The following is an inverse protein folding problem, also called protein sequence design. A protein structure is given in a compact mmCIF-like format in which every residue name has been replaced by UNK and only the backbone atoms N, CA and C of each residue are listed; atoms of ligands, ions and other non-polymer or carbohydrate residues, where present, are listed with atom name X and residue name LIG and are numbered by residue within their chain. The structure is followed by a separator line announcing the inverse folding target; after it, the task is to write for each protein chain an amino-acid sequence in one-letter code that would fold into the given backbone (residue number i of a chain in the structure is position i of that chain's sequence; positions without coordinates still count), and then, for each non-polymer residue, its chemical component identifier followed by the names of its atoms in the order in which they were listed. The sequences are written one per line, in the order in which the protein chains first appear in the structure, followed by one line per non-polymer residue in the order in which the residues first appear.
data_IF_834715698303
#
_entry.id   IF_834715698303
#
_cell.length_a   1.000
_cell.length_b   1.000
_cell.length_c   1.000
_cell.angle_alpha   90.00
_cell.angle_beta   90.00
_cell.angle_gamma   90.00
#
_symmetry.space_group_name_H-M   'P 1'
#
loop_
_entity.id
_entity.type
_entity.pdbx_description
1 polymer ?
#
# COMPACT_ATOMS: atom_id res chain seq x y z
N UNK A 1 2.02 -25.31 -29.53
CA UNK A 1 1.44 -24.68 -28.56
C UNK A 1 1.64 -25.11 -27.15
N UNK A 2 2.44 -26.13 -26.41
CA UNK A 2 2.82 -26.70 -25.92
C UNK A 2 3.88 -25.54 -25.18
N UNK A 3 4.86 -25.41 -26.05
CA UNK A 3 5.79 -24.58 -26.22
C UNK A 3 5.85 -22.92 -24.99
N UNK A 4 4.10 -22.70 -25.29
CA UNK A 4 3.67 -21.26 -24.77
C UNK A 4 3.26 -21.42 -22.97
N UNK A 5 2.62 -23.16 -23.16
CA UNK A 5 2.12 -23.43 -21.35
C UNK A 5 3.00 -23.82 -20.33
N UNK A 6 4.28 -23.86 -20.97
CA UNK A 6 5.41 -24.54 -20.29
C UNK A 6 6.57 -23.50 -19.94
N UNK A 7 6.59 -22.29 -20.72
CA UNK A 7 6.54 -21.18 -20.31
C UNK A 7 5.85 -19.95 -19.06
N UNK A 8 4.64 -20.25 -19.35
CA UNK A 8 3.59 -19.27 -18.57
C UNK A 8 3.71 -20.48 -17.20
N UNK A 9 3.72 -21.59 -17.41
CA UNK A 9 3.60 -22.18 -16.33
C UNK A 9 5.15 -21.90 -15.47
N UNK A 10 6.56 -21.86 -15.98
CA UNK A 10 7.75 -21.22 -15.35
C UNK A 10 7.48 -19.60 -14.82
N UNK A 11 7.07 -19.09 -15.53
CA UNK A 11 6.95 -17.93 -14.89
C UNK A 11 5.19 -17.80 -13.67
N UNK A 12 4.67 -18.77 -13.44
CA UNK A 12 4.31 -18.77 -12.70
C UNK A 12 4.67 -19.03 -11.45
N UNK A 13 5.58 -20.08 -11.39
CA UNK A 13 6.03 -20.41 -10.04
C UNK A 13 7.43 -19.42 -9.84
N UNK A 14 8.25 -18.76 -10.70
CA UNK A 14 9.08 -17.72 -10.25
C UNK A 14 8.28 -16.67 -9.20
N UNK A 15 6.84 -16.02 -10.19
CA UNK A 15 5.99 -14.95 -9.31
C UNK A 15 5.48 -15.56 -8.06
N UNK A 16 5.42 -17.10 -7.68
CA UNK A 16 5.23 -17.33 -6.65
C UNK A 16 6.03 -17.08 -5.72
N UNK A 17 7.03 -17.98 -6.28
CA UNK A 17 8.19 -17.98 -4.96
C UNK A 17 8.99 -16.38 -4.50
N UNK A 18 9.11 -15.67 -5.65
CA UNK A 18 9.36 -14.12 -5.19
C UNK A 18 8.41 -13.52 -4.58
N UNK A 19 7.06 -13.97 -4.28
CA UNK A 19 6.12 -13.16 -3.52
C UNK A 19 6.32 -13.78 -2.12
N UNK A 20 6.78 -15.12 -1.82
CA UNK A 20 7.07 -15.42 -0.60
C UNK A 20 8.14 -15.12 -0.33
N UNK A 21 9.43 -14.99 -1.09
CA UNK A 21 10.50 -14.32 -0.10
C UNK A 21 10.30 -12.82 -0.06
N UNK A 22 9.66 -11.81 -0.78
CA UNK A 22 9.39 -10.27 -0.50
C UNK A 22 8.37 -10.53 0.83
N UNK A 23 6.98 -11.84 0.82
CA UNK A 23 6.28 -11.70 2.13
C UNK A 23 6.79 -12.12 3.46
N UNK A 24 8.17 -13.04 3.18
CA UNK A 24 9.09 -13.97 4.62
C UNK A 24 9.79 -12.28 5.10
N UNK A 25 10.76 -11.25 3.68
CA UNK A 25 11.11 -10.35 3.97
C UNK A 25 10.29 -9.21 4.47
N UNK A 26 9.14 -8.70 4.45
CA UNK A 26 8.59 -7.59 5.08
C UNK A 26 8.14 -8.21 6.28
N UNK A 27 7.97 -9.17 7.12
CA UNK A 27 7.84 -9.92 8.41
C UNK A 27 8.63 -9.48 8.73
N UNK A 28 9.82 -10.14 8.23
CA UNK A 28 11.15 -9.97 9.42
C UNK A 28 11.08 -8.65 9.62
N UNK A 29 11.75 -7.85 8.68
CA UNK A 29 11.51 -6.44 8.95
C UNK A 29 10.38 -5.73 9.94
N UNK A 30 9.30 -5.75 9.89
CA UNK A 30 8.22 -5.89 10.71
C UNK A 30 8.35 -6.50 11.88
N UNK A 31 9.04 -7.53 12.03
CA UNK A 31 9.20 -7.77 14.06
C UNK A 31 10.78 -7.67 13.68
N UNK A 32 11.59 -6.94 13.25
CA UNK A 32 12.87 -6.49 13.76
C UNK A 32 11.80 -4.80 14.74
N UNK A 33 12.45 -4.97 16.28
CA UNK A 33 11.83 -4.22 16.68
C UNK A 33 12.33 -2.60 16.67
N UNK A 34 13.77 -2.64 16.05
CA UNK A 34 14.72 -1.85 16.55
C UNK A 34 14.28 -0.94 15.02
N UNK A 35 13.48 -1.70 14.47
CA UNK A 35 13.21 -0.86 13.15
C UNK A 35 11.83 -0.29 13.39
N UNK A 36 11.24 -0.96 14.02
CA UNK A 36 9.39 -0.15 14.29
C UNK A 36 9.94 0.84 15.83
N UNK A 37 11.03 0.97 16.41
CA UNK A 37 11.15 1.93 17.61
C UNK A 37 11.73 3.17 17.03
N UNK A 38 12.56 2.93 15.24
CA UNK A 38 13.03 4.33 14.58
C UNK A 38 11.90 4.79 13.62
N UNK A 39 10.97 3.88 13.19
CA UNK A 39 9.81 4.65 12.30
C UNK A 39 9.22 5.64 12.63
N UNK A 40 9.55 7.01 11.87
CA UNK A 40 8.79 8.08 11.95
C UNK A 40 6.71 7.41 12.25
N UNK A 41 6.35 6.09 11.74
CA UNK A 41 4.91 5.59 11.49
C UNK A 41 5.31 4.59 12.08
N UNK A 42 5.42 4.03 13.89
CA UNK A 42 5.31 3.08 13.96
C UNK A 42 3.93 1.86 14.29
N UNK A 43 4.19 0.91 14.20
CA UNK A 43 2.49 -0.09 14.09
C UNK A 43 2.47 -0.41 15.55
N UNK A 44 1.13 -0.46 16.40
CA UNK A 44 1.01 -1.21 17.47
C UNK A 44 0.88 -2.65 17.10
N UNK A 45 0.34 -3.21 16.62
CA UNK A 45 -0.73 -4.51 15.83
C UNK A 45 -0.07 -4.58 14.74
N UNK A 46 0.74 -5.55 14.24
CA UNK A 46 0.26 -5.82 12.48
C UNK A 46 -0.96 -7.07 12.71
N UNK A 47 -1.80 -6.72 11.80
CA UNK A 47 -2.92 -8.12 11.54
C UNK A 47 -2.08 -8.35 10.33
N UNK A 48 -1.59 -9.39 10.25
CA UNK A 48 -0.67 -10.26 9.42
C UNK A 48 -2.02 -10.26 8.50
N UNK A 49 -2.57 -9.36 7.37
CA UNK A 49 -2.82 -9.87 6.16
C UNK A 49 -1.91 -9.52 5.23
N UNK A 50 -1.71 -10.62 4.89
CA UNK A 50 -0.43 -11.05 3.65
C UNK A 50 -1.46 -11.18 2.12
N UNK A 51 -1.19 -9.89 1.57
CA UNK A 51 -1.84 -10.53 -0.16
C UNK A 51 -0.46 -10.66 -1.11
N UNK A 52 -0.53 -11.58 -1.58
CA UNK A 52 0.77 -12.01 -2.56
C UNK A 52 -0.30 -11.13 -4.11
N UNK A 53 0.19 -11.07 -4.73
CA UNK A 53 -0.49 -10.20 -5.98
C UNK A 53 1.02 -10.51 -7.07
N UNK A 54 0.71 -11.02 -8.49
CA UNK A 54 1.28 -11.67 -9.59
C UNK A 54 0.69 -10.40 -10.71
N UNK A 55 1.64 -10.31 -11.47
CA UNK A 55 1.44 -9.52 -12.91
C UNK A 55 2.36 -10.14 -13.77
N UNK A 56 1.99 -10.67 -14.85
CA UNK A 56 2.66 -11.06 -16.11
C UNK A 56 2.71 -10.49 -17.01
N UNK A 57 1.87 -9.21 -17.38
CA UNK A 57 1.31 -8.87 -18.41
C UNK A 57 2.46 -7.32 -18.26
N UNK A 58 2.61 -6.21 -19.60
CA UNK A 58 3.42 -5.39 -19.53
C UNK A 58 3.09 -4.41 -18.87
N UNK A 59 2.21 -4.51 -17.25
CA UNK A 59 2.28 -3.45 -16.48
C UNK A 59 1.86 -3.79 -15.73
N UNK A 60 3.07 -3.51 -14.42
CA UNK A 60 2.46 -3.78 -13.03
C UNK A 60 1.62 -2.68 -12.35
N UNK A 61 1.68 -1.08 -13.55
CA UNK A 61 0.64 -0.20 -13.09
C UNK A 61 -0.32 -0.44 -13.87
N UNK A 62 -0.81 -1.60 -14.10
CA UNK A 62 -2.33 -1.55 -14.85
C UNK A 62 -3.28 -1.31 -13.33
N UNK A 63 -3.83 -0.25 -14.12
CA UNK A 63 -4.40 0.27 -12.28
C UNK A 63 -5.77 -0.49 -11.66
N UNK A 64 -6.09 -1.39 -12.51
CA UNK A 64 -7.10 -2.54 -11.94
C UNK A 64 -6.45 -3.25 -11.08
N UNK A 65 -5.42 -4.09 -11.19
CA UNK A 65 -4.64 -5.00 -11.09
C UNK A 65 -3.93 -4.85 -9.73
N UNK A 66 -3.61 -3.24 -9.39
CA UNK A 66 -2.97 -2.78 -8.45
C UNK A 66 -4.50 -2.26 -7.47
N UNK A 67 -5.50 -2.09 -7.90
CA UNK A 67 -6.59 -1.61 -7.05
C UNK A 67 -7.27 -2.94 -6.21
N UNK A 68 -6.97 -4.27 -7.35
CA UNK A 68 -7.05 -5.67 -6.58
C UNK A 68 -6.57 -5.69 -5.48
N UNK A 69 -4.96 -5.52 -5.55
CA UNK A 69 -4.06 -5.85 -4.44
C UNK A 69 -3.81 -4.71 -3.33
N UNK A 70 -4.53 -3.36 -3.53
CA UNK A 70 -4.57 -2.20 -2.93
C UNK A 70 -6.01 -2.78 -1.93
N UNK A 71 -6.67 -3.36 -2.50
CA UNK A 71 -8.10 -3.37 -1.67
C UNK A 71 -8.00 -4.50 -0.72
N UNK A 72 -7.63 -5.75 -1.02
CA UNK A 72 -7.42 -6.67 -0.18
C UNK A 72 -6.27 -7.06 0.90
N UNK A 73 -5.71 -5.54 1.11
CA UNK A 73 -4.52 -5.36 2.07
C UNK A 73 -5.67 -4.21 3.14
N UNK A 74 -6.96 -3.72 2.92
CA UNK A 74 -8.16 -3.53 3.63
C UNK A 74 -8.47 -4.78 4.54
N UNK A 75 -8.77 -4.26 5.76
CA UNK A 75 -9.82 -5.12 6.68
C UNK A 75 -11.34 -5.08 6.67
N UNK A 76 -11.40 -3.67 5.80
CA UNK A 76 -13.12 -3.43 6.31
C UNK A 76 -13.52 -2.65 4.54
N UNK A 77 -14.67 -2.61 4.27
CA UNK A 77 -14.64 -1.67 3.31
C UNK A 77 -14.71 -0.17 3.57
N UNK A 78 -13.76 0.06 2.79
CA UNK A 78 -12.80 1.60 3.08
C UNK A 78 -13.58 2.31 1.80
N UNK A 79 -13.00 3.82 1.99
CA UNK A 79 -13.51 4.57 0.99
C UNK A 79 -13.29 4.48 -0.31
N UNK A 80 -13.32 4.22 -1.39
CA UNK A 80 -13.05 3.95 -2.94
C UNK A 80 -11.84 5.24 -2.93
N UNK A 81 -12.01 6.30 -2.71
CA UNK A 81 -11.10 7.39 -2.71
C UNK A 81 -9.59 6.85 -1.65
N UNK A 82 -9.65 6.21 -0.78
CA UNK A 82 -8.67 5.63 0.13
C UNK A 82 -7.48 4.55 -1.05
N UNK A 83 -8.64 3.71 -1.28
CA UNK A 83 -8.37 2.28 -2.28
C UNK A 83 -7.38 3.08 -3.16
N UNK A 84 -8.25 3.94 -3.73
CA UNK A 84 -7.71 4.83 -5.55
C UNK A 84 -6.31 5.74 -5.15
N UNK A 85 -6.61 6.24 -3.94
CA UNK A 85 -5.19 6.81 -3.43
C UNK A 85 -4.11 6.12 -3.22
N UNK A 86 -4.08 4.87 -2.32
CA UNK A 86 -3.38 4.01 -2.23
C UNK A 86 -2.53 3.12 -3.56
N UNK A 87 -3.60 2.70 -4.15
CA UNK A 87 -3.18 2.51 -5.52
C UNK A 87 -2.68 3.12 -6.49
N UNK A 88 -2.76 4.20 -6.40
CA UNK A 88 -2.02 5.39 -7.49
C UNK A 88 -0.72 5.66 -6.40
N UNK A 89 -0.78 6.02 -5.67
CA UNK A 89 0.27 5.97 -4.89
C UNK A 89 1.58 4.64 -5.02
N UNK A 90 1.05 3.78 -4.51
CA UNK A 90 1.72 2.54 -4.72
C UNK A 90 2.30 2.60 -6.83
N UNK A 91 1.13 2.52 -7.60
CA UNK A 91 1.82 2.77 -8.89
C UNK A 91 2.68 3.91 -9.31
N UNK A 92 2.45 5.02 -8.70
CA UNK A 92 3.76 6.40 -8.98
C UNK A 92 5.03 5.89 -8.46
N UNK A 93 5.20 4.95 -7.22
CA UNK A 93 6.11 4.15 -7.10
C UNK A 93 6.97 3.36 -7.88
N UNK A 94 5.94 2.24 -8.54
CA UNK A 94 6.22 1.56 -9.02
C UNK A 94 7.00 1.60 -10.90
N UNK A 95 7.00 2.96 -11.04
CA UNK A 95 6.92 3.49 -12.46
C UNK A 95 8.43 3.89 -12.04
N UNK A 96 9.41 3.39 -11.35
CA UNK A 96 10.56 3.71 -10.88
C UNK A 96 11.14 1.86 -11.73
N UNK A 97 10.08 0.89 -11.92
CA UNK A 97 10.43 -0.48 -12.49
C UNK A 97 10.41 -0.25 -13.75
N UNK A 98 9.86 1.00 -14.85
CA UNK A 98 9.69 0.69 -16.19
C UNK A 98 11.03 1.20 -16.91
N UNK A 99 12.39 1.78 -16.39
CA UNK A 99 13.45 1.42 -16.85
C UNK A 99 14.77 0.47 -16.83
N UNK A 100 14.38 -0.77 -16.16
CA UNK A 100 15.08 -2.32 -16.23
C UNK A 100 15.10 -2.32 -17.54
N UNK A 101 16.27 -2.99 -17.61
CA UNK A 101 17.18 -3.70 -18.89
C UNK A 101 16.62 -4.93 -18.72
N UNK A 102 16.55 -5.78 -19.95
CA UNK A 102 16.69 -6.98 -20.26
C UNK A 102 17.00 -7.46 -19.54
N UNK A 103 16.05 -8.58 -18.19
CA UNK A 103 17.07 -9.63 -17.67
C UNK A 103 17.09 -8.59 -16.71
N UNK A 104 17.26 -7.61 -15.87
CA UNK A 104 17.46 -6.74 -14.79
C UNK A 104 16.63 -7.12 -14.18
N UNK A 105 16.81 -7.64 -12.84
CA UNK A 105 15.42 -7.66 -11.36
C UNK A 105 15.75 -5.92 -10.67
N UNK A 106 14.79 -6.06 -9.96
CA UNK A 106 14.84 -4.81 -9.22
C UNK A 106 13.56 -4.97 -7.94
N UNK A 107 13.67 -5.13 -6.77
CA UNK A 107 12.94 -4.77 -5.67
C UNK A 107 12.95 -2.72 -5.12
N UNK A 108 11.21 -2.96 -5.29
CA UNK A 108 11.03 -2.00 -4.30
C UNK A 108 10.29 -2.03 -3.30
N UNK A 109 10.60 -0.73 -2.32
CA UNK A 109 10.13 -0.84 -0.78
C UNK A 109 9.18 -0.20 -0.13
N UNK A 110 8.38 0.20 0.04
CA UNK A 110 7.47 1.68 1.07
C UNK A 110 6.71 1.49 1.91
N UNK A 111 6.02 2.40 1.76
CA UNK A 111 4.36 2.25 2.72
C UNK A 111 3.47 3.26 2.18
N UNK A 112 2.40 3.45 2.41
CA UNK A 112 1.47 4.29 2.93
C UNK A 112 0.95 4.50 4.10
N UNK A 113 0.02 5.54 4.36
CA UNK A 113 -0.56 5.79 5.47
C UNK A 113 -1.98 5.78 5.24
N UNK A 114 -2.58 5.78 5.48
CA UNK A 114 -4.63 5.29 5.30
C UNK A 114 -4.98 5.41 6.46
N UNK A 115 -6.34 5.88 6.04
CA UNK A 115 -7.42 4.99 7.00
C UNK A 115 -8.67 4.02 6.84
N UNK A 116 -9.04 3.01 7.81
CA UNK A 116 -9.41 1.81 7.60
C UNK A 116 -10.64 1.58 8.83
N UNK A 117 -11.64 2.16 7.91
CA UNK A 117 -12.81 2.32 8.85
C UNK A 117 -12.70 2.71 10.15
N UNK A 118 -12.12 2.12 11.20
CA UNK A 118 -12.10 2.77 12.31
C UNK A 118 -10.71 2.90 13.02
N UNK A 119 -9.71 2.61 12.26
CA UNK A 119 -8.28 2.58 12.42
C UNK A 119 -7.34 3.07 11.80
N UNK A 120 -6.02 3.93 12.34
CA UNK A 120 -5.17 4.45 11.43
C UNK A 120 -4.25 3.93 11.33
N UNK A 121 -3.61 3.35 10.15
CA UNK A 121 -2.97 2.27 9.72
C UNK A 121 -1.92 2.32 8.57
N UNK A 122 -0.97 1.77 8.68
CA UNK A 122 0.21 1.74 7.74
C UNK A 122 0.33 0.10 6.57
N UNK A 123 0.35 0.80 5.64
CA UNK A 123 0.28 -0.43 4.83
C UNK A 123 1.64 -0.54 3.78
N UNK A 124 2.71 -1.39 4.40
CA UNK A 124 3.78 -2.01 4.04
C UNK A 124 3.70 -2.67 2.55
N UNK A 125 4.64 -2.61 2.11
CA UNK A 125 4.68 -3.50 1.14
C UNK A 125 6.06 -3.68 0.17
N UNK A 126 6.08 -4.64 -0.85
CA UNK A 126 7.41 -4.34 -1.46
C UNK A 126 6.91 -5.12 -2.93
N UNK A 127 7.39 -4.76 -3.37
CA UNK A 127 7.19 -4.99 -5.06
C UNK A 127 8.87 -5.72 -5.97
N UNK A 128 8.48 -6.72 -6.50
CA UNK A 128 9.83 -7.04 -7.27
C UNK A 128 9.29 -7.48 -8.33
N UNK A 129 9.84 -6.82 -9.37
CA UNK A 129 9.95 -6.84 -10.93
C UNK A 129 11.39 -7.19 -11.54
N UNK A 130 11.14 -7.96 -12.81
CA UNK A 130 11.84 -8.67 -14.07
C UNK A 130 11.34 -8.34 -14.94
N UNK A 131 12.26 -7.65 -15.87
CA UNK A 131 12.33 -7.26 -17.19
C UNK A 131 12.19 -8.28 -18.52
N UNK A 132 11.57 -9.32 -19.11
CA UNK A 132 11.76 -10.22 -19.72
C UNK A 132 10.80 -9.95 -21.15
N UNK A 133 11.94 -9.92 -21.59
CA UNK A 133 11.78 -9.83 -23.78
C UNK A 133 11.04 -7.79 -23.30
N UNK A 134 9.94 -7.78 -24.32
CA UNK A 134 8.85 -7.30 -24.04
C UNK A 134 7.56 -6.96 -23.23
N UNK A 135 8.14 -7.73 -21.85
CA UNK A 135 7.24 -7.65 -20.75
C UNK A 135 7.92 -7.81 -19.36
N UNK A 136 6.95 -7.44 -18.41
CA UNK A 136 7.16 -7.64 -16.69
C UNK A 136 6.85 -8.68 -16.73
N UNK A 137 7.45 -9.76 -15.35
CA UNK A 137 7.08 -10.06 -14.66
C UNK A 137 6.97 -9.87 -12.96
N UNK A 138 6.14 -9.81 -12.48
CA UNK A 138 6.36 -9.12 -10.75
C UNK A 138 5.21 -9.82 -10.01
N UNK A 139 6.07 -9.69 -8.83
CA UNK A 139 5.45 -9.75 -7.82
C UNK A 139 5.26 -8.67 -6.43
N UNK A 140 4.34 -9.23 -5.98
CA UNK A 140 3.99 -7.79 -4.59
C UNK A 140 3.32 -8.74 -3.61
N UNK A 141 4.21 -8.22 -2.49
CA UNK A 141 3.50 -8.87 -0.78
C UNK A 141 3.38 -7.83 -0.14
N UNK A 142 1.93 -7.43 0.86
CA UNK A 142 1.95 -6.07 1.29
C UNK A 142 1.36 -6.94 2.76
N UNK A 143 1.71 -5.94 4.16
CA UNK A 143 1.22 -6.51 5.49
C UNK A 143 0.59 -5.01 5.53
N UNK A 144 -0.41 -4.90 6.52
CA UNK A 144 -1.04 -4.45 7.36
C UNK A 144 -1.47 -3.94 8.53
N UNK A 145 -0.55 -2.77 9.28
CA UNK A 145 0.20 -2.69 10.75
C UNK A 145 -1.26 -1.05 11.18
N UNK A 146 -1.81 -1.56 12.32
CA UNK A 146 -2.31 -0.54 12.88
C UNK A 146 -1.41 0.74 13.66
N UNK A 147 -1.14 2.08 13.36
CA UNK A 147 -0.49 2.68 13.88
C UNK A 147 -0.51 3.26 15.16
N UNK A 148 0.66 2.82 15.86
CA UNK A 148 0.48 3.91 17.16
C UNK A 148 0.81 5.24 17.13
N UNK A 149 -0.50 5.72 17.23
CA UNK A 149 -1.10 7.41 17.69
C UNK A 149 -0.37 8.00 18.47
N UNK A 150 0.26 7.23 19.32
CA UNK A 150 0.31 7.52 20.76
C UNK A 150 2.18 8.39 20.47
N UNK A 151 2.64 7.57 19.50
CA UNK A 151 4.03 8.02 18.83
C UNK A 151 4.03 8.54 17.83
N UNK A 152 3.04 9.05 16.83
CA UNK A 152 2.81 9.53 15.59
C UNK A 152 2.46 10.58 16.04
N UNK A 153 3.39 11.22 15.39
CA UNK A 153 2.00 13.30 15.35
C UNK A 153 1.21 13.54 14.21
N UNK A 154 0.25 14.03 14.52
CA UNK A 154 -0.93 14.56 14.22
C UNK A 154 -0.43 15.01 12.66
N UNK A 155 0.49 16.24 12.58
CA UNK A 155 0.75 16.55 11.47
C UNK A 155 1.51 16.23 10.43
N UNK A 156 2.63 15.21 11.13
CA UNK A 156 2.96 13.37 9.93
C UNK A 156 2.10 12.71 9.89
N UNK A 157 1.29 12.57 10.27
CA UNK A 157 0.06 11.30 9.81
C UNK A 157 -0.97 12.41 8.46
N UNK A 158 -0.91 13.72 9.01
CA UNK A 158 -1.97 14.36 8.14
C UNK A 158 -0.78 14.93 6.92
N UNK A 159 0.02 15.17 6.89
CA UNK A 159 0.62 15.10 5.39
C UNK A 159 1.00 14.58 5.09
N UNK A 160 0.71 12.73 5.59
CA UNK A 160 0.93 11.67 4.81
C UNK A 160 -0.43 10.88 4.18
N UNK A 161 -1.33 11.40 5.01
CA UNK A 161 -2.87 11.12 4.33
C UNK A 161 -2.92 12.07 3.51
N UNK A 162 -2.52 13.21 3.40
CA UNK A 162 -3.24 13.95 2.07
C UNK A 162 -2.75 13.82 1.02
N UNK A 163 -1.23 13.12 1.01
CA UNK A 163 -0.92 12.96 -0.45
C UNK A 163 -1.70 11.39 -0.77
N UNK A 164 -2.09 10.58 -0.09
CA UNK A 164 -3.24 9.36 -0.33
C UNK A 164 -4.42 10.22 -0.86
N UNK A 165 -5.09 11.03 -0.26
CA UNK A 165 -6.43 11.74 -0.70
C UNK A 165 -6.51 12.20 -1.49
N UNK A 166 -5.33 13.18 -2.09
CA UNK A 166 -5.18 13.76 -3.04
C UNK A 166 -5.11 13.03 -4.83
N UNK A 167 -4.30 11.64 -4.79
CA UNK A 167 -4.12 11.05 -5.56
C UNK A 167 -5.43 9.81 -5.77
N UNK A 168 -6.25 9.84 -4.83
CA UNK A 168 -7.30 9.49 -4.81
C UNK A 168 -8.73 9.73 -5.24
N UNK A 169 -8.65 11.17 -5.75
CA UNK A 169 -9.94 11.85 -6.00
C UNK A 169 -9.97 11.81 -7.94
N UNK A 170 -10.81 11.67 -8.65
CA UNK A 170 -10.84 12.25 -9.65
C UNK A 170 -10.19 13.10 -10.27
N UNK A 171 -9.53 13.75 -11.57
CA UNK A 171 -9.06 14.98 -11.76
C UNK A 171 -10.13 15.39 -12.43
N UNK A 172 -11.27 15.23 -12.39
CA UNK A 172 -12.00 16.42 -12.86
C UNK A 172 -13.61 16.61 -11.86
N UNK A 173 -13.02 15.89 -10.25
CA UNK A 173 -13.92 16.60 -9.45
C UNK A 173 -13.68 18.03 -8.95
N UNK A 174 -14.74 18.71 -9.08
CA UNK A 174 -14.80 20.64 -8.32
C UNK A 174 -14.31 20.51 -7.16
N UNK A 175 -13.50 21.74 -7.07
CA UNK A 175 -12.45 22.14 -6.08
C UNK A 175 -13.78 22.13 -4.90
N UNK A 176 -14.68 22.64 -4.64
CA UNK A 176 -15.54 22.45 -3.86
C UNK A 176 -16.29 20.88 -3.23
N UNK A 177 -16.11 20.34 -4.25
CA UNK A 177 -16.34 18.64 -3.83
C UNK A 177 -15.17 18.25 -3.12
N UNK A 178 -14.10 18.24 -3.76
CA UNK A 178 -13.24 17.88 -3.52
C UNK A 178 -13.04 18.63 -2.07
N UNK A 179 -13.17 19.47 -1.81
CA UNK A 179 -12.78 20.23 0.01
C UNK A 179 -13.83 19.68 0.78
N UNK A 180 -14.85 19.75 -0.08
CA UNK A 180 -15.75 18.52 1.01
C UNK A 180 -15.64 17.80 1.71
N UNK A 181 -15.17 16.62 0.89
CA UNK A 181 -14.61 15.04 0.62
C UNK A 181 -13.13 14.88 1.11
N UNK A 182 -12.26 16.26 1.48
CA UNK A 182 -10.91 16.31 2.43
C UNK A 182 -11.87 16.25 3.57
N UNK A 183 -12.59 17.68 3.90
CA UNK A 183 -13.01 17.72 4.95
C UNK A 183 -13.47 16.51 6.09
N UNK A 184 -14.45 15.83 5.27
CA UNK A 184 -14.81 14.78 5.81
C UNK A 184 -13.80 13.66 6.13
N UNK A 185 -12.95 13.52 5.58
CA UNK A 185 -12.02 12.38 5.64
C UNK A 185 -10.93 12.97 6.91
N UNK A 186 -10.73 13.92 6.67
CA UNK A 186 -9.68 14.32 7.99
C UNK A 186 -10.07 14.98 9.30
N UNK A 187 -11.36 15.35 9.39
CA UNK A 187 -12.41 14.87 10.27
C UNK A 187 -12.31 13.82 10.91
N UNK A 188 -12.46 12.66 10.15
CA UNK A 188 -12.79 11.26 10.71
C UNK A 188 -11.24 10.66 11.44
N UNK A 189 -10.24 11.02 10.86
CA UNK A 189 -9.09 10.63 11.00
C UNK A 189 -8.53 11.50 12.42
N UNK A 190 -9.41 12.66 12.19
CA UNK A 190 -8.68 13.66 13.70
C UNK A 190 -9.58 12.92 15.12
N UNK A 191 -11.11 12.69 14.58
CA UNK A 191 -11.67 12.09 15.84
C UNK A 191 -11.00 10.46 16.40
N UNK A 192 -10.80 9.62 15.47
CA UNK A 192 -9.67 8.29 15.65
C UNK A 192 -8.32 8.77 16.52
N UNK A 193 -7.42 9.68 15.94
CA UNK A 193 -6.39 10.27 16.33
C UNK A 193 -6.70 10.66 17.50
N UNK A 194 -7.57 11.29 18.28
CA UNK A 194 -8.30 11.51 19.85
C UNK A 194 -8.04 10.41 20.68
N UNK A 195 -9.40 9.78 19.97
CA UNK A 195 -9.73 8.72 20.54
C UNK A 195 -8.23 7.76 20.77
N UNK A 196 -7.27 7.46 19.89
CA UNK A 196 -6.18 6.66 20.03
C UNK A 196 -5.23 7.17 21.16
N UNK A 197 -5.18 8.48 21.09
CA UNK A 197 -4.13 8.94 21.93
C UNK A 197 -4.91 9.29 23.35
N UNK A 198 -6.25 9.22 23.77
CA UNK A 198 -6.84 9.06 25.18
C UNK A 198 -7.33 10.82 25.13
N UNK A 199 -7.60 11.56 24.14
CA UNK A 199 -8.36 12.45 24.07
C UNK A 199 -9.29 12.86 23.95
N UNK A 200 -10.51 11.70 23.97
CA UNK A 200 -11.95 12.27 24.09
C UNK A 200 -12.47 13.13 25.13
N UNK A 201 -12.51 14.34 24.89
CA UNK A 201 -13.20 15.37 25.58
C UNK A 201 -14.39 14.41 26.56
N UNK A 202 -14.08 14.53 27.75
CA UNK A 202 -15.75 14.35 28.54
C UNK A 202 -16.58 15.45 28.06
N UNK A 203 -17.65 15.46 26.81
CA UNK A 203 -18.67 16.57 27.52
C UNK A 203 -19.25 16.22 28.45
N UNK A 204 -18.92 17.52 29.26
CA UNK A 204 -19.80 17.76 30.24
C UNK A 204 -20.76 18.74 29.97
#
# INVERSE_FOLDING_TARGET
MEDRNDRDNHFSKLCEGKGELLSKALRDWILEQDFMRKSKFPIIYASETIMRYRAEKTDISSRESLREFVQGLFCSSVSEESIAGVAAFIGNHARELRDLKEGQERVLEGYAIAVDSFSLVRIDYRIWAQKCDARYISAAAGIRGVLDVKRTRWNDFLSAYMEILNLGFPEDISQEEKQEQITKCVEKARMLFRLFHGNLVKSE
#
